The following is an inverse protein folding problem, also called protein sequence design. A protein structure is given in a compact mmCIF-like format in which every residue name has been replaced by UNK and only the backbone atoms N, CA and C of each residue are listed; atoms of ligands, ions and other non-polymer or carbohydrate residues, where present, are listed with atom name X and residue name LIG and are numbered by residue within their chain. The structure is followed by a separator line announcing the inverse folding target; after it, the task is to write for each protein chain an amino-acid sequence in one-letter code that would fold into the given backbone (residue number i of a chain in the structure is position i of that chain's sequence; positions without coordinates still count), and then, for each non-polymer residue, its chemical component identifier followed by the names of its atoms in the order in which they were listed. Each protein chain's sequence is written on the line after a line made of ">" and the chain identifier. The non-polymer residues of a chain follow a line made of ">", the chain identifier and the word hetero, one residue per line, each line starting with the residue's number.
data_IF_917073536227
#
_entry.id   IF_917073536227
#
_cell.length_a   1.000
_cell.length_b   1.000
_cell.length_c   1.000
_cell.angle_alpha   90.00
_cell.angle_beta   90.00
_cell.angle_gamma   90.00
#
_symmetry.space_group_name_H-M   'P 1'
#
loop_
_entity.id
_entity.type
_entity.pdbx_description
1 polymer ?
#
# COMPACT_ATOMS: atom_id res chain seq x y z
N UNK A 1 9.22 -7.25 -10.81
CA UNK A 1 8.39 -6.42 -10.29
C UNK A 1 8.01 -5.38 -10.69
N UNK A 2 9.08 -4.58 -10.81
CA UNK A 2 9.06 -3.01 -11.76
C UNK A 2 8.12 -3.04 -12.84
N UNK A 3 7.97 -4.18 -13.42
CA UNK A 3 7.41 -4.44 -14.65
C UNK A 3 6.13 -4.51 -14.62
N UNK A 4 5.78 -5.31 -13.46
CA UNK A 4 4.35 -5.46 -13.26
C UNK A 4 3.92 -4.68 -12.75
N UNK A 5 4.01 -3.58 -11.71
CA UNK A 5 3.62 -2.56 -11.04
C UNK A 5 3.14 -1.17 -12.33
N UNK A 6 4.68 -1.40 -13.50
CA UNK A 6 4.05 -0.68 -14.49
C UNK A 6 2.70 -0.68 -15.56
N UNK A 7 2.32 -2.30 -15.37
CA UNK A 7 1.47 -2.64 -16.34
C UNK A 7 0.06 -2.51 -15.35
N UNK A 8 0.34 -2.53 -13.84
CA UNK A 8 -1.20 -2.19 -13.16
C UNK A 8 -1.16 -0.96 -13.49
N UNK A 9 -0.42 0.25 -13.25
CA UNK A 9 -0.70 2.02 -13.74
C UNK A 9 -1.57 1.59 -14.57
N UNK A 10 -1.92 1.07 -15.57
CA UNK A 10 -2.81 1.57 -16.61
C UNK A 10 -4.14 1.32 -16.58
N UNK A 11 -4.24 0.27 -15.08
CA UNK A 11 -5.56 0.27 -14.59
C UNK A 11 -6.23 1.60 -13.95
N UNK A 12 -5.16 2.57 -13.18
CA UNK A 12 -5.48 3.18 -12.63
C UNK A 12 -7.09 3.80 -12.90
N UNK A 13 -7.81 4.69 -11.94
CA UNK A 13 -8.87 5.50 -12.22
C UNK A 13 -8.32 6.50 -11.37
N UNK A 14 -7.60 7.53 -12.19
CA UNK A 14 -7.44 9.00 -11.31
C UNK A 14 -7.88 10.55 -12.49
N UNK A 15 -9.07 10.05 -12.75
CA UNK A 15 -9.57 11.39 -13.64
C UNK A 15 -9.21 13.10 -12.80
N UNK A 16 -9.30 12.66 -11.46
CA UNK A 16 -8.61 14.07 -10.33
C UNK A 16 -7.65 14.55 -10.42
N UNK A 17 -6.90 13.72 -10.07
CA UNK A 17 -5.25 14.07 -9.85
C UNK A 17 -4.32 13.62 -11.06
N UNK A 18 -4.44 13.37 -11.63
CA UNK A 18 -3.80 12.58 -12.98
C UNK A 18 -3.08 11.83 -12.46
N UNK A 19 -2.94 11.26 -10.84
CA UNK A 19 -1.42 10.75 -10.41
C UNK A 19 -1.95 9.08 -10.16
N UNK A 20 -1.52 8.62 -11.04
CA UNK A 20 -1.29 7.01 -11.07
C UNK A 20 -0.83 6.30 -9.53
N UNK A 21 -1.47 5.35 -9.03
CA UNK A 21 -0.86 4.74 -8.09
C UNK A 21 -0.77 3.10 -8.08
N UNK A 22 0.11 2.38 -8.18
CA UNK A 22 -0.23 1.04 -7.72
C UNK A 22 0.27 -0.35 -7.08
N UNK A 23 -0.12 -0.68 -6.34
CA UNK A 23 0.38 -1.51 -5.03
C UNK A 23 0.64 -3.10 -5.36
N UNK A 24 1.39 -3.95 -4.79
CA UNK A 24 1.67 -5.42 -4.54
C UNK A 24 1.78 -5.73 -3.90
N UNK A 25 1.19 -6.75 -2.73
CA UNK A 25 1.72 -7.26 -1.67
C UNK A 25 2.02 -8.64 -1.75
N UNK A 26 3.28 -8.91 -1.33
CA UNK A 26 3.43 -10.57 -1.64
C UNK A 26 3.77 -11.06 -0.16
N UNK A 27 2.95 -12.61 -0.17
CA UNK A 27 2.75 -13.16 0.97
C UNK A 27 4.02 -14.00 1.50
N UNK A 28 3.97 -14.56 2.06
CA UNK A 28 5.29 -15.68 3.02
C UNK A 28 4.88 -16.72 2.06
N UNK A 29 3.86 -17.30 1.28
CA UNK A 29 3.43 -18.48 0.74
C UNK A 29 4.02 -18.50 -0.68
N UNK A 30 3.99 -16.76 -1.32
CA UNK A 30 4.23 -16.48 -2.85
C UNK A 30 3.06 -15.78 -3.00
N UNK A 31 1.57 -15.92 -2.47
CA UNK A 31 0.59 -15.49 -3.43
C UNK A 31 0.92 -14.15 -3.30
N UNK A 32 -0.02 -13.17 -4.35
CA UNK A 32 -0.05 -11.92 -4.71
C UNK A 32 -0.79 -10.91 -4.09
N UNK A 33 -1.83 -9.67 -3.76
CA UNK A 33 -2.42 -9.58 -4.03
C UNK A 33 -2.24 -7.73 -4.35
N UNK A 34 -3.13 -7.13 -5.69
CA UNK A 34 -2.74 -6.58 -6.45
C UNK A 34 -3.57 -5.23 -6.34
N UNK A 35 -3.72 -3.85 -6.56
CA UNK A 35 -4.30 -2.87 -6.19
C UNK A 35 -3.87 -1.70 -7.21
N UNK A 36 -5.08 -0.56 -7.75
CA UNK A 36 -4.75 0.64 -7.84
C UNK A 36 -5.68 1.92 -7.55
N UNK A 37 -5.02 2.88 -7.26
CA UNK A 37 -6.29 3.82 -7.22
C UNK A 37 -6.81 3.94 -8.42
N UNK A 38 -8.56 4.09 -7.51
CA UNK A 38 -9.64 4.23 -7.98
C UNK A 38 -10.19 5.64 -6.58
N UNK A 39 -10.46 6.66 -8.16
CA UNK A 39 -10.56 7.77 -7.51
C UNK A 39 -12.05 8.22 -7.80
N UNK A 40 -12.66 9.10 -6.78
CA UNK A 40 -13.73 9.39 -6.84
C UNK A 40 -14.39 10.72 -6.65
N UNK A 41 -15.63 11.63 -7.62
CA UNK A 41 -15.75 13.04 -7.00
C UNK A 41 -16.22 13.39 -5.38
N UNK A 42 -16.39 12.48 -5.03
CA UNK A 42 -16.84 12.17 -3.57
C UNK A 42 -15.54 11.29 -2.94
N UNK A 43 -14.57 12.28 -2.62
CA UNK A 43 -13.41 12.14 -1.99
C UNK A 43 -13.03 10.93 -1.11
N UNK A 44 -14.11 10.29 -0.03
CA UNK A 44 -14.20 9.83 0.80
C UNK A 44 -14.57 8.20 0.04
N UNK A 45 -15.14 8.31 -1.05
CA UNK A 45 -15.18 6.75 -2.24
C UNK A 45 -14.22 7.06 -2.65
N UNK A 46 -13.17 7.57 -2.81
CA UNK A 46 -11.78 7.41 -3.20
C UNK A 46 -11.23 5.96 -2.59
N UNK A 47 -10.76 5.19 -3.22
CA UNK A 47 -9.67 3.76 -2.99
C UNK A 47 -8.01 4.52 -2.99
N UNK A 48 -7.24 4.53 -1.75
CA UNK A 48 -5.71 3.94 -2.65
C UNK A 48 -5.55 3.40 -3.07
N UNK A 49 -4.23 2.34 -3.78
CA UNK A 49 -4.02 1.62 -4.41
C UNK A 49 -3.68 0.47 -3.48
N UNK A 50 -2.98 0.81 -1.88
CA UNK A 50 -2.38 -0.08 -0.91
C UNK A 50 -4.26 -0.18 -0.01
N UNK A 51 -5.23 0.02 -0.20
CA UNK A 51 -6.17 -0.43 0.33
C UNK A 51 -7.04 -1.31 -0.53
N UNK A 52 -6.65 -1.28 -1.52
CA UNK A 52 -7.33 -2.13 -3.16
C UNK A 52 -6.72 -3.42 -3.12
N UNK A 53 -5.24 -3.43 -2.49
CA UNK A 53 -4.84 -4.69 -2.57
C UNK A 53 -4.91 -5.10 -1.03
N UNK A 54 -4.64 -3.68 -0.17
CA UNK A 54 -5.05 -5.01 1.32
C UNK A 54 -6.19 -5.53 1.73
N UNK A 55 -7.27 -4.66 1.09
CA UNK A 55 -8.50 -5.32 1.07
C UNK A 55 -8.78 -7.03 0.67
N UNK A 56 -8.22 -6.74 -0.82
CA UNK A 56 -8.40 -7.92 -1.25
C UNK A 56 -7.55 -9.22 -0.28
N UNK A 57 -6.97 -9.07 -0.16
CA UNK A 57 -5.95 -10.26 0.92
C UNK A 57 -6.95 -9.90 2.30
N UNK A 58 -7.01 -9.45 3.16
CA UNK A 58 -7.93 -9.90 4.11
C UNK A 58 -9.45 -10.54 3.62
N UNK A 59 -9.63 -10.41 2.56
CA UNK A 59 -11.24 -10.89 2.02
C UNK A 59 -10.77 -12.00 1.39
N UNK A 60 -9.92 -12.69 1.38
CA UNK A 60 -9.07 -14.10 0.60
C UNK A 60 -8.51 -14.74 2.48
N UNK A 61 -8.75 -13.74 3.29
CA UNK A 61 -8.51 -14.99 4.33
C UNK A 61 -6.86 -14.27 5.28
N UNK A 62 -5.99 -13.47 4.69
CA UNK A 62 -4.73 -13.56 4.96
C UNK A 62 -5.00 -12.46 6.03
N UNK A 63 -3.96 -12.43 6.84
CA UNK A 63 -3.73 -11.41 7.53
C UNK A 63 -1.87 -11.34 8.33
N UNK A 64 -1.82 -10.69 9.22
CA UNK A 64 -1.00 -10.01 9.80
C UNK A 64 0.84 -10.71 9.57
N UNK A 65 0.05 -11.86 10.11
CA UNK A 65 1.15 -13.16 9.63
C UNK A 65 1.97 -13.28 8.48
N UNK A 66 0.90 -13.16 7.82
CA UNK A 66 1.22 -13.98 5.95
C UNK A 66 1.72 -12.65 5.49
N UNK A 67 2.04 -11.51 5.61
CA UNK A 67 2.50 -10.32 4.74
C UNK A 67 4.05 -10.75 4.78
N UNK A 68 4.86 -10.72 3.59
CA UNK A 68 6.54 -10.58 3.46
C UNK A 68 6.67 -9.06 3.23
N UNK A 69 6.18 -8.77 2.10
CA UNK A 69 6.06 -7.60 1.53
C UNK A 69 5.38 -6.65 1.02
N UNK A 70 6.05 -5.74 0.52
CA UNK A 70 4.77 -4.75 0.13
C UNK A 70 5.43 -3.62 -1.04
N UNK A 71 5.09 -3.69 -2.04
CA UNK A 71 5.71 -2.64 -2.89
C UNK A 71 4.27 -1.44 -3.95
N UNK A 72 4.96 -0.61 -4.29
CA UNK A 72 3.80 0.51 -4.05
C UNK A 72 4.81 1.78 -5.29
N UNK A 73 3.89 1.92 -6.51
CA UNK A 73 4.31 2.39 -7.36
C UNK A 73 3.91 3.57 -7.58
N UNK A 74 4.16 4.95 -7.85
CA UNK A 74 3.45 5.94 -8.71
C UNK A 74 4.08 6.52 -9.98
N UNK A 75 3.43 7.52 -10.69
CA UNK A 75 3.56 7.68 -12.03
C UNK A 75 3.86 9.17 -12.05
N UNK A 76 4.77 9.02 -10.91
CA UNK A 76 5.57 10.81 -10.77
C UNK A 76 6.97 10.20 -10.83
N UNK A 77 7.34 11.16 -10.83
CA UNK A 77 9.19 11.83 -10.91
C UNK A 77 9.96 11.17 -9.16
N UNK A 78 9.30 11.58 -8.21
CA UNK A 78 9.72 10.96 -7.15
C UNK A 78 9.26 9.90 -6.63
N UNK A 79 9.42 8.92 -5.84
CA UNK A 79 9.05 7.93 -4.92
C UNK A 79 7.75 8.18 -4.70
N UNK A 80 7.07 7.19 -4.92
CA UNK A 80 5.37 6.94 -4.37
C UNK A 80 5.66 6.56 -2.82
N UNK A 81 5.17 7.22 -1.67
CA UNK A 81 5.54 7.09 -0.53
C UNK A 81 4.05 6.62 -0.24
N UNK A 82 3.35 6.28 0.67
CA UNK A 82 2.30 5.80 1.00
C UNK A 82 1.25 7.25 1.84
N UNK A 83 0.50 7.53 1.80
CA UNK A 83 -0.18 8.76 2.52
C UNK A 83 -0.23 8.20 3.99
N UNK A 84 -0.44 9.35 4.41
CA UNK A 84 -0.73 8.81 6.21
C UNK A 84 -1.61 8.27 6.68
N UNK A 85 -2.76 7.91 5.95
CA UNK A 85 -3.92 7.02 6.08
C UNK A 85 -3.45 5.64 5.42
N UNK A 86 -3.07 5.45 4.54
CA UNK A 86 -2.25 4.10 4.32
C UNK A 86 -1.19 3.48 4.93
N UNK A 87 -0.42 4.74 5.82
CA UNK A 87 0.96 4.24 6.83
C UNK A 87 0.05 3.55 7.86
N UNK A 88 -1.30 4.36 8.71
CA UNK A 88 -2.09 3.49 9.82
C UNK A 88 -2.14 2.24 8.95
N UNK A 89 -2.94 2.31 7.94
CA UNK A 89 -3.00 0.67 7.29
C UNK A 89 -2.07 -0.28 7.25
N UNK A 90 -1.15 -0.07 7.16
CA UNK A 90 0.20 -0.71 7.20
C UNK A 90 0.77 -0.63 8.49
N UNK A 91 0.75 0.25 9.70
CA UNK A 91 0.84 -0.42 10.87
C UNK A 91 -0.32 -1.44 11.61
N UNK A 92 -1.36 -0.98 11.51
CA UNK A 92 -2.66 -1.89 11.71
C UNK A 92 -2.55 -3.06 11.49
N UNK A 93 -2.11 -3.72 9.78
CA UNK A 93 -2.09 -5.15 9.24
C UNK A 93 -0.62 -5.48 9.22
N UNK A 94 0.18 -4.63 9.07
CA UNK A 94 1.71 -5.65 9.09
C UNK A 94 2.44 -5.53 10.13
N UNK A 95 3.24 -6.28 10.02
CA UNK A 95 4.30 -6.38 11.12
C UNK A 95 5.50 -5.00 11.08
N UNK A 96 6.37 -4.63 12.40
CA UNK A 96 7.26 -3.43 11.89
C UNK A 96 8.33 -3.63 10.84
N UNK A 97 8.38 -5.24 11.12
CA UNK A 97 9.56 -5.38 10.23
C UNK A 97 9.47 -5.74 8.65
N UNK A 98 8.16 -5.48 8.51
CA UNK A 98 7.64 -6.08 6.59
C UNK A 98 8.82 -4.56 6.54
N UNK A 99 8.80 -4.84 5.33
CA UNK A 99 9.64 -4.16 3.63
C UNK A 99 8.80 -3.55 3.14
N UNK A 100 8.93 -2.17 2.72
CA UNK A 100 7.68 -1.20 2.54
C UNK A 100 8.46 -0.94 1.19
N UNK A 101 8.64 -1.11 -0.50
CA UNK A 101 9.43 -0.66 -1.08
C UNK A 101 8.76 0.18 -2.53
N UNK A 102 9.07 1.16 -2.16
CA UNK A 102 8.57 3.11 -2.90
C UNK A 102 9.71 2.85 -4.21
N UNK A 103 8.32 3.33 -5.38
CA UNK A 103 8.88 3.03 -6.78
C UNK A 103 8.84 4.52 -7.49
N UNK A 104 9.11 4.88 -8.23
CA UNK A 104 8.41 6.13 -9.06
C UNK A 104 8.46 5.32 -10.48
N UNK A 105 8.47 6.67 -11.21
CA UNK A 105 7.79 6.20 -12.74
C UNK A 105 9.07 5.30 -13.69
N UNK A 106 10.41 5.49 -13.46
CA UNK A 106 11.35 4.81 -14.15
C UNK A 106 11.55 3.84 -13.34
N UNK A 107 10.76 3.02 -12.27
CA UNK A 107 11.55 2.45 -11.41
C UNK A 107 12.61 2.38 -10.92
N UNK A 108 12.94 3.20 -10.55
CA UNK A 108 13.94 3.67 -9.61
C UNK A 108 13.50 3.03 -7.64
N UNK A 109 13.62 2.80 -6.99
CA UNK A 109 13.29 2.27 -5.78
C UNK A 109 13.76 2.46 -4.68
N UNK A 110 13.14 2.51 -3.71
CA UNK A 110 13.69 3.08 -2.02
C UNK A 110 13.29 2.26 -0.91
N UNK A 111 13.53 1.18 -0.16
CA UNK A 111 12.73 0.50 1.08
C UNK A 111 13.25 1.26 2.19
N UNK A 112 11.87 0.90 2.91
CA UNK A 112 11.44 1.00 4.16
C UNK A 112 11.23 0.31 4.63
N UNK A 113 11.31 0.24 6.17
CA UNK A 113 10.30 -0.72 7.24
C UNK A 113 8.74 0.07 7.54
N UNK A 114 8.00 -0.90 7.97
CA UNK A 114 6.81 -0.10 7.92
C UNK A 114 7.06 0.70 9.34
N UNK A 115 7.78 0.27 10.21
CA UNK A 115 7.86 1.19 11.46
C UNK A 115 8.48 2.24 10.97
N UNK A 116 9.17 2.55 10.42
CA UNK A 116 10.02 4.01 9.79
C UNK A 116 8.44 4.75 9.13
N UNK A 117 7.56 3.97 8.51
CA UNK A 117 7.16 4.97 7.43
C UNK A 117 5.56 5.53 8.91
N UNK A 118 5.44 4.79 9.62
CA UNK A 118 4.58 5.22 10.84
C UNK A 118 5.20 5.29 11.62
N UNK A 119 5.97 5.82 12.60
CA UNK A 119 6.58 6.18 14.04
C UNK A 119 5.10 6.54 14.55
N UNK A 120 5.22 6.80 16.15
CA UNK A 120 4.50 7.19 16.88
C UNK A 120 2.95 7.44 16.69
N UNK A 121 2.32 5.32 15.58
CA UNK A 121 1.08 5.47 15.46
C UNK A 121 -0.18 5.72 16.44
N UNK A 122 -1.04 6.33 15.88
CA UNK A 122 -2.67 6.03 16.73
C UNK A 122 -2.87 4.77 16.96
N UNK A 123 -2.83 4.64 18.32
CA UNK A 123 -3.64 3.29 18.94
C UNK A 123 -4.64 3.49 19.90
N UNK A 124 -6.02 2.71 19.67
CA UNK A 124 -6.97 2.58 20.36
C UNK A 124 -6.42 1.89 21.30
N UNK A 125 -7.03 2.47 22.68
CA UNK A 125 -6.79 1.99 24.15
C UNK A 125 -7.90 1.01 24.33
N UNK A 126 -7.75 -0.09 24.85
CA UNK A 126 -8.96 -0.89 25.10
C UNK A 126 -9.32 -1.25 26.94
N UNK A 127 -10.30 -1.94 27.25
CA UNK A 127 -11.04 -1.81 28.77
C UNK A 127 -9.39 -2.54 29.41
N UNK A 128 -8.27 -2.70 28.60
CA UNK A 128 -7.27 -3.72 29.99
C UNK A 128 -5.87 -2.49 29.37
N UNK A 129 -6.17 -1.33 29.32
CA UNK A 129 -5.32 -0.24 28.89
C UNK A 129 -3.94 -0.58 27.90
N UNK A 130 -4.43 -0.94 26.68
CA UNK A 130 -3.67 -1.46 26.22
C UNK A 130 -3.30 0.09 25.39
#
# INVERSE_FOLDING_TARGET
>A
MKENLLMLLNNSYSPLSNYKTACIIICNNGQEFIGVNVENPSSKSGLCAEQVALSSAITDGYGKEDFKEIHVMGSGNEYCMPCFLCRELLHEFFKENVKVFCYNKKGKVKEFLVKELCPYPFELEDSNGK
#
